data_IF_054808003643
#
_entry.id   IF_054808003643
#
_cell.length_a   1.000
_cell.length_b   1.000
_cell.length_c   1.000
_cell.angle_alpha   90.00
_cell.angle_beta   90.00
_cell.angle_gamma   90.00
#
_symmetry.space_group_name_H-M   'P 1'
#
loop_
_entity.id
_entity.type
_entity.pdbx_description
1 polymer ?
#
# COMPACT_ATOMS: atom_id res chain seq x y z
N UNK A 1 16.30 -31.17 -35.28
CA UNK A 1 15.69 -30.17 -35.01
C UNK A 1 14.59 -30.64 -34.15
N UNK A 2 14.67 -29.80 -32.97
CA UNK A 2 13.96 -30.74 -31.38
C UNK A 2 14.03 -28.54 -30.86
N UNK A 3 12.62 -28.25 -31.15
CA UNK A 3 12.40 -26.94 -30.23
C UNK A 3 12.37 -26.93 -28.78
N UNK A 4 13.07 -27.27 -27.63
CA UNK A 4 12.62 -27.07 -26.48
C UNK A 4 12.03 -25.00 -26.25
N UNK A 5 10.80 -25.36 -25.84
CA UNK A 5 9.93 -23.89 -25.54
C UNK A 5 10.38 -23.47 -24.22
N UNK A 6 11.03 -22.55 -24.16
CA UNK A 6 11.04 -21.60 -22.47
C UNK A 6 9.85 -21.22 -22.30
N UNK A 7 9.14 -21.79 -21.09
CA UNK A 7 8.22 -21.10 -20.15
C UNK A 7 8.48 -20.22 -19.10
N UNK A 8 8.36 -19.08 -19.78
CA UNK A 8 8.69 -17.47 -19.10
C UNK A 8 7.79 -17.25 -18.01
N UNK A 9 8.22 -17.66 -16.38
CA UNK A 9 7.47 -17.38 -15.24
C UNK A 9 8.37 -16.31 -14.93
N UNK A 10 8.20 -14.71 -15.15
CA UNK A 10 8.63 -13.66 -14.58
C UNK A 10 7.85 -12.38 -14.98
N UNK A 11 6.58 -11.98 -14.40
CA UNK A 11 5.65 -11.34 -14.88
C UNK A 11 5.08 -10.93 -13.43
N UNK A 12 5.68 -10.51 -12.38
CA UNK A 12 5.15 -10.13 -11.29
C UNK A 12 6.14 -9.04 -9.93
N UNK A 13 7.06 -8.48 -11.21
CA UNK A 13 7.88 -7.43 -10.46
C UNK A 13 7.35 -5.40 -11.04
N UNK A 14 6.06 -5.34 -11.23
CA UNK A 14 5.60 -4.47 -12.12
C UNK A 14 5.45 -3.30 -10.94
N UNK A 15 5.13 -3.35 -9.65
CA UNK A 15 4.59 -1.88 -8.78
C UNK A 15 5.73 -1.25 -8.15
N UNK A 16 7.13 -1.71 -8.01
CA UNK A 16 7.95 -0.77 -7.03
C UNK A 16 8.72 0.29 -8.29
N UNK A 17 8.59 0.16 -9.41
CA UNK A 17 9.43 1.28 -10.57
C UNK A 17 8.75 3.02 -10.83
N UNK A 18 7.93 3.46 -10.11
CA UNK A 18 7.64 4.72 -9.99
C UNK A 18 8.51 5.88 -9.32
N UNK A 19 9.48 5.49 -8.78
CA UNK A 19 10.90 6.39 -8.70
C UNK A 19 12.03 6.31 -8.88
N UNK A 20 12.88 7.18 -9.92
CA UNK A 20 14.44 6.55 -9.69
C UNK A 20 15.08 6.70 -8.73
N UNK A 21 14.24 7.06 -7.66
CA UNK A 21 15.29 7.36 -6.95
C UNK A 21 14.97 6.02 -5.55
N UNK A 22 14.17 4.93 -6.04
CA UNK A 22 14.04 3.86 -4.92
C UNK A 22 14.67 2.74 -6.06
N UNK A 23 15.29 2.96 -7.68
CA UNK A 23 16.30 2.22 -8.16
C UNK A 23 18.06 2.23 -7.88
N UNK A 24 18.02 3.45 -6.84
CA UNK A 24 19.72 3.96 -6.86
C UNK A 24 20.05 3.50 -5.35
N UNK A 25 19.11 3.44 -4.56
CA UNK A 25 19.32 2.78 -3.38
C UNK A 25 19.49 0.58 -3.39
N UNK A 26 19.07 0.21 -4.25
CA UNK A 26 18.83 -1.07 -4.20
C UNK A 26 20.42 -1.74 -3.91
N UNK A 27 21.30 -1.25 -4.33
CA UNK A 27 23.18 -1.54 -4.59
C UNK A 27 23.47 -2.29 -3.25
N UNK A 28 22.32 -1.27 -2.00
CA UNK A 28 23.10 -1.61 -0.63
C UNK A 28 20.97 -2.19 0.06
N UNK A 29 21.76 -3.52 0.16
CA UNK A 29 20.38 -4.13 0.48
C UNK A 29 19.88 -3.84 2.31
N UNK A 30 21.80 -3.45 2.98
CA UNK A 30 21.44 -3.45 3.89
C UNK A 30 20.86 -2.07 4.48
N UNK A 31 21.07 -1.22 3.69
CA UNK A 31 20.33 0.12 3.83
C UNK A 31 18.93 0.16 3.37
N UNK A 32 18.53 -0.62 2.65
CA UNK A 32 16.41 -0.51 2.35
C UNK A 32 16.57 -1.68 3.57
N UNK A 33 17.02 -1.96 4.93
CA UNK A 33 16.50 -2.79 5.59
C UNK A 33 16.68 -2.21 6.96
N UNK A 34 17.54 -0.94 7.07
CA UNK A 34 17.47 -0.31 8.02
C UNK A 34 16.63 1.10 7.77
N UNK A 35 16.28 1.71 6.63
CA UNK A 35 15.20 2.24 6.75
C UNK A 35 14.23 1.61 6.90
N UNK A 36 13.66 0.40 6.35
CA UNK A 36 12.39 -0.06 6.76
C UNK A 36 12.44 -0.38 8.35
N UNK A 37 13.25 -0.60 9.20
CA UNK A 37 13.15 -0.55 10.87
C UNK A 37 13.13 0.86 11.32
N UNK A 38 13.93 1.76 10.64
CA UNK A 38 13.53 3.39 11.11
C UNK A 38 12.55 3.61 10.76
N UNK A 39 11.97 3.65 9.50
CA UNK A 39 10.25 3.83 8.98
C UNK A 39 9.03 2.87 10.28
N UNK A 40 9.59 1.51 10.64
CA UNK A 40 8.62 1.06 11.36
C UNK A 40 8.95 1.81 12.90
N UNK A 41 9.73 1.96 13.24
CA UNK A 41 9.97 2.72 14.80
C UNK A 41 9.30 4.08 14.39
N UNK A 42 9.22 4.77 13.65
CA UNK A 42 8.64 6.15 13.32
C UNK A 42 7.20 6.16 13.13
N UNK A 43 6.06 4.88 12.67
CA UNK A 43 5.31 4.56 12.48
C UNK A 43 4.66 4.07 13.72
N UNK A 44 5.69 3.87 15.21
CA UNK A 44 5.28 3.84 16.22
C UNK A 44 4.92 4.89 17.29
N UNK A 45 5.80 6.38 16.67
CA UNK A 45 6.21 7.19 17.59
C UNK A 45 4.79 7.97 17.64
N UNK A 46 3.98 7.81 19.24
CA UNK A 46 2.99 8.73 19.32
C UNK A 46 2.92 9.84 19.21
N UNK A 47 3.96 10.55 18.81
CA UNK A 47 3.81 11.83 17.98
C UNK A 47 3.52 12.14 16.95
N UNK A 48 3.82 10.93 16.00
CA UNK A 48 3.78 10.68 14.68
C UNK A 48 2.45 10.64 14.60
N UNK A 49 1.61 9.40 15.11
CA UNK A 49 0.51 8.61 14.79
C UNK A 49 -0.54 9.85 15.41
N UNK A 50 -0.42 10.84 16.18
CA UNK A 50 -1.09 11.76 16.97
C UNK A 50 -1.70 13.18 15.81
N UNK A 51 -0.13 13.32 15.30
CA UNK A 51 -0.36 14.22 14.03
C UNK A 51 -0.94 13.57 12.74
N UNK A 52 -0.96 12.47 12.62
CA UNK A 52 -1.28 11.70 11.71
C UNK A 52 -2.89 11.77 11.74
N UNK A 53 -3.33 11.22 12.97
CA UNK A 53 -5.22 10.98 13.64
C UNK A 53 -5.53 12.38 13.24
N UNK A 54 -5.13 13.52 13.33
CA UNK A 54 -5.67 14.92 13.17
C UNK A 54 -5.49 14.70 11.95
N UNK A 55 -4.84 15.05 10.79
CA UNK A 55 -4.80 15.33 9.24
C UNK A 55 -5.50 14.54 8.85
N UNK A 56 -5.43 13.02 8.70
CA UNK A 56 -6.57 12.26 8.33
C UNK A 56 -8.28 12.12 8.39
N UNK A 57 -8.42 12.68 9.95
CA UNK A 57 -9.61 12.97 10.45
C UNK A 57 -10.25 14.72 9.50
N UNK A 58 -9.43 15.51 9.33
CA UNK A 58 -9.85 16.57 9.03
C UNK A 58 -9.75 16.55 7.10
N UNK A 59 -8.97 15.18 6.52
CA UNK A 59 -9.04 14.73 5.25
C UNK A 59 -10.17 14.04 5.15
N UNK A 60 -10.58 13.33 6.20
CA UNK A 60 -11.85 12.31 5.79
C UNK A 60 -13.03 13.33 6.21
N UNK A 61 -13.22 14.26 7.31
CA UNK A 61 -14.05 15.01 7.54
C UNK A 61 -14.69 15.89 5.68
N UNK A 62 -13.34 16.60 5.19
CA UNK A 62 -13.57 16.86 3.83
C UNK A 62 -13.82 16.34 2.92
N UNK A 63 -13.48 15.00 2.68
CA UNK A 63 -13.85 14.16 1.55
C UNK A 63 -15.35 13.72 1.94
N UNK A 64 -15.91 13.41 3.27
CA UNK A 64 -17.73 13.48 3.22
C UNK A 64 -18.28 14.77 2.62
N UNK A 65 -18.10 15.93 2.80
CA UNK A 65 -18.70 17.02 1.78
C UNK A 65 -18.63 17.19 0.34
N UNK A 66 -17.62 15.99 0.04
CA UNK A 66 -17.46 16.16 -1.94
C UNK A 66 -19.12 15.45 -2.20
N UNK A 67 -19.43 15.95 -2.91
CA UNK A 67 -20.71 15.92 -3.79
C UNK A 67 -20.63 14.42 -4.66
N UNK A 68 -21.81 13.79 -4.83
CA UNK A 68 -21.42 12.48 -5.47
C UNK A 68 -22.04 12.33 -6.91
N UNK A 69 -22.53 14.00 -7.00
CA UNK A 69 -22.57 13.87 -8.70
C UNK A 69 -21.74 13.28 -9.88
N UNK A 70 -20.36 13.76 -9.29
CA UNK A 70 -19.33 13.71 -10.28
C UNK A 70 -18.83 12.19 -10.78
N UNK A 71 -18.78 11.85 -9.28
CA UNK A 71 -18.57 10.25 -9.17
C UNK A 71 -19.80 9.44 -10.08
N UNK A 72 -20.89 9.81 -10.12
CA UNK A 72 -22.09 9.26 -10.55
C UNK A 72 -21.91 9.00 -12.12
N UNK A 73 -21.34 10.97 -12.55
CA UNK A 73 -21.38 10.70 -13.82
C UNK A 73 -20.13 10.06 -14.53
N UNK A 74 -18.84 9.87 -14.07
CA UNK A 74 -18.30 8.73 -13.90
C UNK A 74 -18.55 7.33 -13.67
N UNK A 75 -19.08 6.52 -13.03
CA UNK A 75 -19.74 5.49 -13.28
C UNK A 75 -20.90 5.16 -14.44
N UNK A 76 -21.52 6.63 -14.68
CA UNK A 76 -22.41 6.01 -15.70
C UNK A 76 -21.73 5.92 -17.43
N UNK A 77 -20.08 6.76 -17.20
CA UNK A 77 -19.78 6.98 -18.37
C UNK A 77 -19.41 5.43 -18.92
N UNK A 78 -18.50 4.92 -18.09
CA UNK A 78 -18.04 3.49 -17.78
C UNK A 78 -18.84 2.53 -17.45
N UNK A 79 -20.00 2.55 -16.95
CA UNK A 79 -20.84 1.49 -16.37
C UNK A 79 -21.91 1.42 -17.73
N UNK A 80 -22.34 -0.13 -18.04
CA UNK A 80 -23.35 -0.50 -18.58
C UNK A 80 -25.09 0.46 -18.19
N UNK A 81 -24.98 0.40 -17.09
CA UNK A 81 -26.33 0.58 -16.30
C UNK A 81 -26.29 2.47 -15.96
N UNK A 82 -27.19 3.25 -15.89
CA UNK A 82 -27.40 4.14 -14.60
C UNK A 82 -27.49 4.05 -13.60
N UNK A 83 -27.00 5.10 -13.08
CA UNK A 83 -27.05 5.54 -11.76
C UNK A 83 -28.67 5.79 -11.15
N UNK A 84 -28.96 4.92 -10.51
CA UNK A 84 -30.97 5.56 -10.59
C UNK A 84 -30.92 5.62 -8.84
N UNK A 85 -31.51 6.72 -8.35
CA UNK A 85 -31.90 7.08 -7.15
C UNK A 85 -30.92 7.81 -6.10
N UNK A 86 -29.65 7.91 -6.61
CA UNK A 86 -29.07 8.89 -6.07
C UNK A 86 -29.41 10.24 -6.11
N UNK A 87 -29.36 11.43 -5.26
CA UNK A 87 -29.34 12.34 -5.61
C UNK A 87 -28.10 13.34 -5.80
N UNK A 88 -27.98 13.90 -7.07
CA UNK A 88 -26.51 14.15 -7.66
C UNK A 88 -25.77 15.17 -6.73
N UNK A 89 -27.07 16.26 -5.82
CA UNK A 89 -26.32 17.54 -5.08
C UNK A 89 -26.18 16.65 -3.79
N UNK A 90 -26.63 15.29 -3.30
CA UNK A 90 -25.67 15.08 -1.56
C UNK A 90 -24.77 15.13 -1.57
N UNK A 91 -23.98 14.96 -1.00
CA UNK A 91 -23.05 14.73 -0.18
C UNK A 91 -22.10 13.21 -0.02
N UNK A 92 -21.03 12.77 0.30
CA UNK A 92 -21.30 11.68 0.95
C UNK A 92 -21.37 11.67 2.21
N UNK A 93 -21.25 12.83 2.74
CA UNK A 93 -22.27 12.29 4.17
C UNK A 93 -23.18 12.20 4.06
N UNK A 94 -24.32 12.79 3.52
CA UNK A 94 -25.84 12.77 2.97
C UNK A 94 -25.89 11.57 2.83
N UNK A 95 -25.22 10.59 2.02
CA UNK A 95 -25.60 9.19 1.49
C UNK A 95 -25.14 8.30 2.81
N UNK A 96 -23.88 8.60 3.70
CA UNK A 96 -23.77 7.44 4.75
C UNK A 96 -24.42 7.87 6.21
N UNK A 97 -25.28 9.16 6.12
CA UNK A 97 -26.26 9.31 6.62
C UNK A 97 -26.07 9.25 8.15
N UNK A 98 -26.80 9.60 9.05
CA UNK A 98 -26.20 9.84 10.76
C UNK A 98 -25.35 9.46 10.93
N UNK A 99 -24.70 8.24 10.71
CA UNK A 99 -23.37 7.90 11.47
C UNK A 99 -22.20 8.36 10.28
N UNK A 100 -22.56 9.06 9.83
CA UNK A 100 -21.01 10.25 9.14
C UNK A 100 -20.71 11.30 9.89
N UNK A 101 -21.32 12.06 11.23
CA UNK A 101 -20.56 12.49 11.59
C UNK A 101 -19.80 11.72 12.68
N UNK A 102 -19.85 10.35 12.94
CA UNK A 102 -18.50 9.72 13.52
C UNK A 102 -17.83 8.92 13.00
N UNK A 103 -17.66 8.45 11.69
CA UNK A 103 -16.64 8.62 10.57
C UNK A 103 -15.01 9.24 11.17
N UNK A 104 -15.28 10.11 11.47
CA UNK A 104 -14.05 11.00 11.11
C UNK A 104 -12.98 10.36 12.53
N UNK A 105 -13.76 10.49 13.51
CA UNK A 105 -13.75 10.07 15.06
C UNK A 105 -13.39 8.87 15.07
N UNK A 106 -14.24 7.53 14.41
CA UNK A 106 -14.12 6.15 14.39
C UNK A 106 -12.41 5.97 13.52
N UNK A 107 -12.24 6.64 12.76
CA UNK A 107 -11.30 6.48 11.72
C UNK A 107 -9.79 7.08 12.86
N UNK A 108 -9.41 8.14 13.61
CA UNK A 108 -9.05 8.77 14.45
C UNK A 108 -8.35 7.46 15.56
N UNK A 109 -9.62 6.98 16.17
CA UNK A 109 -9.41 5.91 17.03
C UNK A 109 -8.89 4.38 16.51
N UNK A 110 -8.89 4.45 15.38
CA UNK A 110 -8.64 3.05 14.75
C UNK A 110 -7.28 3.28 14.21
N UNK A 111 -6.94 4.45 14.02
CA UNK A 111 -5.57 4.74 12.84
C UNK A 111 -4.25 4.12 13.73
N UNK A 112 -3.73 4.61 15.18
CA UNK A 112 -2.73 4.05 16.11
C UNK A 112 -3.54 2.44 15.97
N UNK A 113 -4.34 1.96 16.08
CA UNK A 113 -4.21 0.56 16.41
C UNK A 113 -3.71 -0.21 14.96
N UNK A 114 -3.90 0.63 14.01
CA UNK A 114 -3.90 0.02 12.58
C UNK A 114 -2.27 0.04 12.15
N UNK A 115 -1.44 0.96 12.48
CA UNK A 115 -0.24 1.42 12.48
C UNK A 115 0.59 0.69 13.42
N UNK A 116 0.31 0.55 14.59
CA UNK A 116 0.96 -0.47 15.48
C UNK A 116 1.40 -2.02 14.94
N UNK A 117 -0.45 -2.31 13.95
CA UNK A 117 -0.51 -3.98 13.61
C UNK A 117 0.60 -4.48 12.45
N UNK A 118 0.75 -3.12 11.67
CA UNK A 118 1.58 -2.67 10.58
C UNK A 118 3.18 -2.35 10.76
N UNK A 119 3.13 -2.02 11.90
CA UNK A 119 5.01 -1.74 12.05
C UNK A 119 5.19 -3.16 13.06
N UNK A 120 4.26 -4.14 13.91
CA UNK A 120 4.45 -5.30 13.96
C UNK A 120 4.50 -6.32 12.91
N UNK A 121 3.93 -6.53 11.83
CA UNK A 121 4.56 -7.50 10.52
C UNK A 121 5.46 -6.88 9.67
N UNK A 122 5.79 -5.34 9.79
CA UNK A 122 7.14 -5.51 9.08
C UNK A 122 8.66 -5.74 9.98
N UNK A 123 8.32 -5.61 11.20
CA UNK A 123 9.21 -6.30 12.37
C UNK A 123 9.06 -7.74 11.75
N UNK A 124 8.57 -8.41 11.76
CA UNK A 124 7.81 -9.74 11.38
C UNK A 124 8.42 -9.95 10.40
N UNK A 125 8.43 -9.63 8.87
CA UNK A 125 9.02 -9.30 7.55
C UNK A 125 10.47 -9.14 7.85
N UNK A 126 10.96 -7.83 8.40
CA UNK A 126 12.65 -8.13 8.58
C UNK A 126 13.22 -9.42 9.34
N UNK A 127 12.40 -9.79 10.32
CA UNK A 127 12.96 -10.82 10.97
C UNK A 127 13.02 -12.11 9.79
N UNK A 128 12.49 -12.12 9.05
CA UNK A 128 12.59 -13.36 7.85
C UNK A 128 13.12 -12.87 6.80
N UNK A 129 13.76 -11.60 6.72
CA UNK A 129 14.51 -10.98 5.75
C UNK A 129 16.19 -12.14 5.69
N UNK A 130 16.92 -12.46 6.96
CA UNK A 130 18.35 -12.98 6.04
C UNK A 130 17.84 -14.24 6.38
N UNK A 131 16.97 -15.00 6.36
CA UNK A 131 17.05 -16.68 5.34
C UNK A 131 16.40 -16.28 3.95
N UNK A 132 15.35 -15.36 3.50
CA UNK A 132 15.35 -14.84 2.18
C UNK A 132 16.58 -14.45 1.60
N UNK A 133 17.65 -13.98 1.91
CA UNK A 133 19.04 -13.17 1.85
C UNK A 133 20.30 -15.01 1.73
N UNK A 134 19.51 -15.68 2.10
CA UNK A 134 20.59 -16.79 2.46
C UNK A 134 19.95 -17.83 1.41
N UNK A 135 18.71 -17.84 0.87
CA UNK A 135 18.28 -18.54 0.15
C UNK A 135 18.15 -17.67 -1.55
N UNK A 136 18.08 -16.53 -1.42
CA UNK A 136 18.63 -15.98 -2.65
C UNK A 136 20.26 -15.96 -3.25
N UNK A 137 20.81 -16.21 -2.17
CA UNK A 137 22.21 -16.28 -2.37
C UNK A 137 22.58 -18.35 -2.95
N UNK A 138 22.31 -18.91 -2.40
CA UNK A 138 22.03 -20.50 -2.71
C UNK A 138 21.59 -20.41 -4.25
N UNK A 139 20.33 -20.26 -4.67
CA UNK A 139 19.84 -19.93 -5.70
C UNK A 139 20.53 -18.69 -6.67
N UNK A 140 21.34 -17.97 -6.45
CA UNK A 140 22.16 -17.12 -7.12
C UNK A 140 23.56 -18.15 -7.52
N UNK A 141 24.33 -18.87 -6.71
CA UNK A 141 25.66 -19.47 -6.63
C UNK A 141 24.65 -21.16 -7.34
N UNK A 142 23.37 -21.64 -7.44
CA UNK A 142 23.77 -22.66 -8.40
C UNK A 142 23.04 -22.17 -9.92
N UNK A 143 22.87 -20.91 -10.01
CA UNK A 143 22.36 -20.31 -11.53
C UNK A 143 24.04 -20.25 -11.96
N UNK A 144 24.90 -19.46 -11.34
CA UNK A 144 26.29 -19.16 -11.76
C UNK A 144 27.06 -20.18 -12.12
N UNK A 145 27.06 -21.92 -11.27
CA UNK A 145 27.36 -23.20 -11.49
C UNK A 145 27.04 -23.88 -12.63
N UNK A 146 25.66 -23.72 -13.07
CA UNK A 146 25.08 -24.85 -14.38
C UNK A 146 25.14 -23.55 -15.27
N UNK A 147 25.99 -23.28 -15.79
CA UNK A 147 26.56 -22.13 -16.78
C UNK A 147 28.20 -22.31 -17.05
N UNK A 148 28.63 -22.75 -16.23
CA UNK A 148 29.80 -23.89 -17.01
C UNK A 148 29.94 -25.02 -17.32
N UNK A 149 29.20 -25.51 -17.91
CA UNK A 149 28.98 -26.53 -19.15
C UNK A 149 28.80 -26.32 -20.67
#
# INVERSE_FOLDING_TARGET
MTKRIVTSVAALAGIALASPAAAQGIEDTDTAEAAAVVMAERMRDPAVQDRMVGVLADLMDAMLDVKVGPLAETLEEFGDEPVEGIDRDATLRDLAGPDAEDIPADVAEELPRAMDAMAGMTKGLAAMLPALREMAKTTKESLLNDSRF
#
